data_IF_462079931995
#
_entry.id   IF_462079931995
#
_cell.length_a   1.000
_cell.length_b   1.000
_cell.length_c   1.000
_cell.angle_alpha   90.00
_cell.angle_beta   90.00
_cell.angle_gamma   90.00
#
_symmetry.space_group_name_H-M   'P 1'
#
loop_
_entity.id
_entity.type
_entity.pdbx_description
1 polymer ?
#
# COMPACT_ATOMS: atom_id res chain seq x y z
N UNK A 1 8.62 17.12 -5.20
CA UNK A 1 7.91 17.13 -5.19
C UNK A 1 7.62 15.75 -6.07
N UNK A 2 7.23 14.50 -5.18
CA UNK A 2 7.43 13.23 -6.34
C UNK A 2 5.58 12.91 -7.06
N UNK A 3 6.21 12.51 -8.04
CA UNK A 3 4.71 12.30 -9.03
C UNK A 3 4.48 10.73 -9.22
N UNK A 4 3.57 9.96 -8.96
CA UNK A 4 3.43 8.46 -9.78
C UNK A 4 2.24 8.79 -10.81
N UNK A 5 3.13 7.96 -11.61
CA UNK A 5 2.15 7.81 -13.05
C UNK A 5 1.61 6.77 -12.99
N UNK A 6 0.50 6.57 -13.64
CA UNK A 6 -0.68 5.68 -13.59
C UNK A 6 -0.95 4.86 -15.05
N UNK A 7 -0.46 3.93 -15.36
CA UNK A 7 -1.16 3.76 -16.74
C UNK A 7 -1.74 2.20 -16.75
N UNK A 8 -2.49 2.47 -17.63
CA UNK A 8 -3.82 1.58 -17.72
C UNK A 8 -3.70 0.61 -18.89
N UNK A 9 -3.54 -0.58 -19.43
CA UNK A 9 -4.04 -1.38 -20.85
C UNK A 9 -5.14 -1.92 -20.75
N UNK A 10 -5.40 -2.30 -22.10
CA UNK A 10 -6.47 -3.27 -22.18
C UNK A 10 -5.63 -4.79 -22.17
N UNK A 11 -6.58 -5.68 -21.07
CA UNK A 11 -6.13 -6.96 -21.07
C UNK A 11 -4.78 -7.50 -20.09
N UNK A 12 -4.58 -6.70 -19.43
CA UNK A 12 -2.80 -6.60 -19.10
C UNK A 12 -2.82 -8.11 -18.21
N UNK A 13 -1.56 -8.40 -18.15
CA UNK A 13 -1.23 -9.98 -17.44
C UNK A 13 -1.86 -9.52 -16.20
N UNK A 14 -1.87 -10.49 -15.44
CA UNK A 14 -2.11 -10.34 -14.01
C UNK A 14 -0.34 -10.12 -13.34
N UNK A 15 -0.44 -9.19 -12.09
CA UNK A 15 0.48 -9.29 -11.61
C UNK A 15 1.14 -10.50 -10.98
N UNK A 16 2.83 -11.02 -11.36
CA UNK A 16 3.19 -11.84 -10.78
C UNK A 16 3.58 -11.61 -8.88
N UNK A 17 2.52 -12.22 -8.25
CA UNK A 17 2.95 -12.04 -6.75
C UNK A 17 3.39 -13.14 -5.99
N UNK A 18 3.11 -14.41 -6.69
CA UNK A 18 3.55 -15.42 -5.64
C UNK A 18 4.47 -16.89 -6.43
N UNK A 19 5.70 -16.64 -6.30
CA UNK A 19 6.37 -16.59 -6.22
C UNK A 19 6.78 -14.35 -6.69
N UNK A 20 7.06 -13.33 -5.89
CA UNK A 20 7.22 -11.87 -6.46
C UNK A 20 8.10 -11.93 -7.53
N UNK A 21 8.01 -11.52 -8.54
CA UNK A 21 9.05 -10.89 -9.86
C UNK A 21 10.02 -10.08 -9.24
N UNK A 22 11.37 -10.47 -10.08
CA UNK A 22 12.27 -8.50 -9.89
C UNK A 22 11.31 -7.63 -10.06
N UNK A 23 11.57 -6.11 -9.48
CA UNK A 23 11.02 -5.09 -9.60
C UNK A 23 10.36 -4.47 -8.94
N UNK A 24 9.20 -3.69 -8.91
CA UNK A 24 8.92 -3.09 -7.79
C UNK A 24 7.42 -3.97 -6.94
N UNK A 25 8.05 -3.71 -5.98
CA UNK A 25 7.36 -4.91 -4.88
C UNK A 25 6.34 -4.12 -4.25
N UNK A 26 6.42 -2.74 -3.82
CA UNK A 26 5.79 -2.05 -3.19
C UNK A 26 5.70 -0.41 -3.40
N UNK A 27 4.86 0.38 -3.09
CA UNK A 27 5.02 1.47 -2.73
C UNK A 27 4.55 2.08 -1.38
N UNK A 28 5.40 3.04 -0.66
CA UNK A 28 4.98 3.37 0.91
C UNK A 28 4.45 4.51 0.86
N UNK A 29 3.97 5.15 1.43
CA UNK A 29 3.51 6.77 1.42
C UNK A 29 3.43 7.15 2.94
N UNK A 30 4.28 7.95 3.40
CA UNK A 30 4.26 8.33 4.34
C UNK A 30 3.46 9.37 5.41
N UNK A 31 2.05 8.90 5.93
CA UNK A 31 0.98 9.67 6.51
C UNK A 31 1.67 10.42 8.09
N UNK A 32 0.82 11.64 8.38
CA UNK A 32 0.62 12.75 9.66
C UNK A 32 -0.11 11.54 10.24
N UNK A 33 -1.32 11.00 10.04
CA UNK A 33 -2.29 10.37 11.08
C UNK A 33 -2.57 8.96 10.48
N UNK A 34 -1.73 8.08 10.87
CA UNK A 34 -2.39 6.30 9.99
C UNK A 34 -3.71 6.46 10.59
N UNK A 35 -4.52 6.51 12.32
CA UNK A 35 -5.31 6.43 12.09
C UNK A 35 -6.26 6.50 11.40
N UNK A 36 -6.42 7.96 10.86
CA UNK A 36 -7.17 8.61 10.04
C UNK A 36 -7.24 7.92 8.68
N UNK A 37 -6.26 7.99 8.18
CA UNK A 37 -5.92 7.31 7.11
C UNK A 37 -6.73 5.74 6.96
N UNK A 38 -6.59 5.20 7.73
CA UNK A 38 -6.90 3.60 8.09
C UNK A 38 -8.45 3.89 8.33
N UNK A 39 -8.85 5.10 8.66
CA UNK A 39 -10.50 5.70 8.74
C UNK A 39 -11.28 5.44 7.67
N UNK A 40 -10.43 6.05 6.60
CA UNK A 40 -10.87 6.82 5.23
C UNK A 40 -10.45 5.05 4.47
N UNK A 41 -9.90 4.53 4.67
CA UNK A 41 -9.68 3.14 3.92
C UNK A 41 -11.05 2.18 4.15
N UNK A 42 -11.91 2.27 5.28
CA UNK A 42 -12.44 1.35 6.14
C UNK A 42 -13.91 2.11 5.44
N UNK A 43 -14.04 3.66 5.44
CA UNK A 43 -15.15 4.36 5.17
C UNK A 43 -15.41 3.54 3.96
N UNK A 44 -14.12 3.41 2.85
CA UNK A 44 -14.08 3.39 1.77
C UNK A 44 -14.48 1.64 1.05
N UNK A 45 -15.08 1.16 2.39
CA UNK A 45 -14.72 -0.64 2.07
C UNK A 45 -13.65 -1.23 1.49
N UNK A 46 -12.18 -0.33 1.75
CA UNK A 46 -10.98 -1.12 1.08
C UNK A 46 -10.72 -1.86 2.34
N UNK A 47 -10.45 -3.19 1.58
CA UNK A 47 -9.28 -4.03 2.75
C UNK A 47 -7.86 -3.76 3.22
N UNK A 48 -7.79 -4.07 4.49
CA UNK A 48 -6.20 -3.75 4.54
C UNK A 48 -6.07 -4.71 5.75
N UNK A 49 -4.57 -4.74 5.81
CA UNK A 49 -3.84 -5.85 6.74
C UNK A 49 -4.17 -5.12 8.51
N UNK A 50 -3.97 -5.97 9.71
CA UNK A 50 -4.00 -5.14 10.92
C UNK A 50 -2.83 -4.25 10.87
N UNK A 51 -2.85 -3.20 11.45
CA UNK A 51 -1.61 -2.18 11.88
C UNK A 51 -0.68 -3.08 12.53
N UNK A 52 0.54 -2.77 11.79
CA UNK A 52 1.59 -3.04 12.58
C UNK A 52 2.27 -2.33 13.37
N UNK A 53 3.27 -2.96 14.47
CA UNK A 53 4.53 -1.54 14.73
C UNK A 53 5.65 -2.13 14.14
N UNK A 54 6.55 -0.82 13.79
CA UNK A 54 7.67 -1.12 13.41
C UNK A 54 9.20 -1.17 14.52
N UNK A 55 9.56 -2.17 14.78
CA UNK A 55 10.29 -2.62 15.90
C UNK A 55 11.81 -2.13 16.10
N UNK A 56 11.88 -1.27 15.09
CA UNK A 56 13.07 -0.48 14.61
C UNK A 56 12.82 1.09 15.02
N UNK A 57 11.64 1.40 14.55
CA UNK A 57 11.54 2.62 14.59
C UNK A 57 10.08 3.19 16.10
N UNK A 58 9.29 2.30 16.22
CA UNK A 58 8.44 2.23 17.18
C UNK A 58 7.26 2.78 16.49
N UNK A 59 7.11 3.19 14.92
CA UNK A 59 5.97 3.67 14.42
C UNK A 59 5.25 2.87 13.66
N UNK A 60 3.88 3.00 13.57
CA UNK A 60 2.87 2.19 13.08
C UNK A 60 2.60 2.39 11.67
N UNK A 61 2.31 1.30 11.00
CA UNK A 61 2.51 1.13 9.47
C UNK A 61 1.25 0.12 9.49
N UNK A 62 0.77 -0.08 7.76
CA UNK A 62 0.00 -0.94 7.48
C UNK A 62 -0.22 -0.72 5.91
N UNK A 63 -0.37 -2.04 5.71
CA UNK A 63 -0.57 -2.60 4.22
C UNK A 63 -1.77 -2.78 3.29
N UNK A 64 -2.09 -2.53 2.24
CA UNK A 64 -3.36 -2.75 1.17
C UNK A 64 -2.80 -2.94 -0.03
N UNK A 65 -3.66 -3.25 -0.38
CA UNK A 65 -3.54 -3.43 -1.88
C UNK A 65 -4.34 -2.53 -3.24
N UNK A 66 -3.53 -2.01 -4.11
CA UNK A 66 -4.89 -1.34 -4.92
C UNK A 66 -5.22 -2.76 -5.72
N UNK A 67 -6.47 -2.24 -6.75
CA UNK A 67 -7.06 -3.29 -7.25
C UNK A 67 -6.06 -4.06 -8.18
N UNK A 68 -5.27 -3.89 -8.95
CA UNK A 68 -3.92 -5.20 -9.50
C UNK A 68 -3.15 -5.90 -8.65
N UNK A 69 -3.26 -5.92 -7.49
CA UNK A 69 -2.74 -6.41 -6.30
C UNK A 69 -1.67 -5.78 -6.18
N UNK A 70 -1.08 -4.56 -6.27
CA UNK A 70 0.46 -4.00 -5.73
C UNK A 70 0.18 -3.61 -4.43
N UNK A 71 0.97 -4.00 -3.81
CA UNK A 71 0.92 -3.88 -2.02
C UNK A 71 1.14 -2.16 -2.22
N UNK A 72 0.63 -1.39 -1.25
CA UNK A 72 0.73 -0.04 -0.83
C UNK A 72 0.91 -0.40 0.69
N UNK A 73 1.60 0.63 1.18
CA UNK A 73 1.90 0.66 2.71
C UNK A 73 2.04 2.05 3.14
N UNK A 74 1.39 2.06 4.35
CA UNK A 74 0.81 3.70 4.89
C UNK A 74 1.60 3.65 5.88
N UNK A 75 2.60 4.82 6.10
CA UNK A 75 3.43 4.29 7.22
C UNK A 75 3.54 5.85 7.89
N UNK A 76 3.80 6.01 9.38
CA UNK A 76 3.40 6.83 10.08
C UNK A 76 4.29 8.01 10.32
N UNK A 77 4.37 9.21 10.12
CA UNK A 77 5.57 10.34 10.43
C UNK A 77 6.55 10.26 11.51
#
# INVERSE_FOLDING_TARGET
>A
TYVVELFSFPNPPARPSYPEAAGLRHLAFEVDDLSAAVGELDSKSIKHEPIRTDEYTGKQFVFFSDPDGLPIELYEK
#
